data_IF_266008059165
#
_entry.id   IF_266008059165
#
_cell.length_a   1.000
_cell.length_b   1.000
_cell.length_c   1.000
_cell.angle_alpha   90.00
_cell.angle_beta   90.00
_cell.angle_gamma   90.00
#
_symmetry.space_group_name_H-M   'P 1'
#
loop_
_entity.id
_entity.type
_entity.pdbx_description
1 polymer ?
#
# COMPACT_ATOMS: atom_id res chain seq x y z
N UNK A 1 12.59 20.14 2.83
CA UNK A 1 11.66 20.58 2.20
C UNK A 1 10.43 19.26 3.25
N UNK A 2 9.18 19.53 2.71
CA UNK A 2 8.46 18.50 3.07
C UNK A 2 7.18 17.96 2.08
N UNK A 3 7.26 16.63 1.38
CA UNK A 3 6.07 16.72 0.14
C UNK A 3 5.00 15.76 0.65
N UNK A 4 3.98 15.59 0.31
CA UNK A 4 2.84 15.02 0.49
C UNK A 4 2.57 14.69 -0.85
N UNK A 5 2.15 13.06 -0.95
CA UNK A 5 1.50 12.33 -1.82
C UNK A 5 0.47 11.58 -1.13
N UNK A 6 -0.57 11.22 -2.05
CA UNK A 6 -1.74 10.37 -1.54
C UNK A 6 -2.73 9.53 -3.64
N UNK A 7 -1.52 10.01 -4.73
CA UNK A 7 -2.50 9.83 -5.92
C UNK A 7 -2.23 8.44 -5.98
N UNK A 8 -3.42 7.77 -6.20
CA UNK A 8 -3.47 6.23 -6.10
C UNK A 8 -3.14 5.80 -7.67
N UNK A 9 -2.86 6.18 -8.66
CA UNK A 9 -1.94 6.44 -10.27
C UNK A 9 -0.53 6.52 -10.11
N UNK A 10 -0.20 6.94 -8.96
CA UNK A 10 0.99 7.68 -9.09
C UNK A 10 1.76 7.08 -7.69
N UNK A 11 1.33 5.13 -7.24
CA UNK A 11 2.09 4.55 -6.26
C UNK A 11 1.50 4.84 -5.15
N UNK A 12 0.63 5.48 -4.69
CA UNK A 12 -0.23 5.91 -3.35
C UNK A 12 -1.00 4.47 -3.38
N UNK A 13 -1.78 3.55 -2.12
CA UNK A 13 -2.24 3.00 -1.90
C UNK A 13 -3.87 3.15 -2.20
N UNK A 14 -4.06 3.67 -1.92
CA UNK A 14 -5.52 4.77 -2.12
C UNK A 14 -5.42 6.14 -1.61
N UNK A 15 -6.30 6.97 -1.85
CA UNK A 15 -6.58 8.17 -1.37
C UNK A 15 -6.54 8.71 -0.40
N UNK A 16 -7.04 8.40 1.02
CA UNK A 16 -6.84 8.46 2.06
C UNK A 16 -5.55 8.21 3.24
N UNK A 17 -4.69 7.40 2.29
CA UNK A 17 -3.21 7.01 3.02
C UNK A 17 -2.13 8.19 2.53
N UNK A 18 -2.10 9.45 3.03
CA UNK A 18 -0.87 10.25 3.17
C UNK A 18 0.21 10.26 3.36
N UNK A 19 1.29 9.70 2.31
CA UNK A 19 2.59 9.63 2.44
C UNK A 19 3.22 11.17 2.75
N UNK A 20 4.30 11.34 3.72
CA UNK A 20 4.71 12.32 4.14
C UNK A 20 6.32 11.81 3.81
N UNK A 21 6.74 12.70 2.81
CA UNK A 21 8.24 12.95 2.62
C UNK A 21 9.21 13.36 2.91
N UNK A 22 10.32 13.10 3.46
CA UNK A 22 11.08 14.48 3.76
C UNK A 22 12.74 14.03 2.71
N UNK A 23 13.64 15.12 2.52
CA UNK A 23 15.09 14.19 2.03
C UNK A 23 16.08 14.26 2.78
N UNK A 24 16.70 13.51 3.04
CA UNK A 24 17.67 13.46 3.83
C UNK A 24 18.96 13.56 2.71
N UNK A 25 19.77 14.50 3.35
CA UNK A 25 21.08 15.05 2.50
C UNK A 25 22.27 14.54 3.37
N UNK A 26 23.70 14.77 2.60
CA UNK A 26 25.10 14.59 2.99
C UNK A 26 26.06 15.32 1.98
N UNK A 27 26.40 16.30 3.18
CA UNK A 27 27.14 17.17 2.41
C UNK A 27 26.95 18.02 0.76
N UNK A 28 25.15 18.47 0.88
CA UNK A 28 24.67 18.90 0.05
C UNK A 28 23.94 18.24 -1.38
N UNK A 29 24.17 16.99 -0.84
CA UNK A 29 23.44 15.82 -1.82
C UNK A 29 22.52 14.92 -1.27
N UNK A 30 21.60 14.77 -2.10
CA UNK A 30 20.71 13.96 -1.50
C UNK A 30 21.17 12.47 -1.88
N UNK A 31 20.76 11.87 -0.58
CA UNK A 31 21.20 10.41 -0.27
C UNK A 31 20.18 9.43 -0.30
N UNK A 32 18.86 10.14 0.27
CA UNK A 32 18.12 8.94 0.45
C UNK A 32 16.14 10.28 1.23
N UNK A 33 15.32 9.46 1.35
CA UNK A 33 14.35 9.90 1.99
C UNK A 33 13.85 9.07 3.53
N UNK A 34 13.23 10.23 4.05
CA UNK A 34 12.60 9.36 5.11
C UNK A 34 10.84 9.63 4.99
N UNK A 35 10.19 8.74 5.01
CA UNK A 35 9.10 8.55 4.58
C UNK A 35 8.12 7.89 5.22
N UNK A 36 6.90 8.46 6.08
CA UNK A 36 5.58 7.56 6.29
C UNK A 36 3.99 7.90 5.70
N UNK A 37 3.49 6.66 5.93
CA UNK A 37 2.50 6.94 5.08
C UNK A 37 1.39 6.56 6.29
N UNK A 38 0.25 7.30 6.29
CA UNK A 38 -1.11 7.28 7.57
C UNK A 38 -2.35 7.53 7.01
N UNK A 39 -3.29 6.82 6.96
CA UNK A 39 -4.56 6.62 7.01
C UNK A 39 -5.16 7.44 7.61
N UNK A 40 -5.76 8.41 7.01
CA UNK A 40 -6.40 9.79 7.51
C UNK A 40 -8.47 9.66 7.55
N UNK A 41 -8.90 9.81 8.54
CA UNK A 41 -10.35 9.44 8.71
C UNK A 41 -11.20 10.81 7.86
N UNK A 42 -10.89 11.55 7.32
CA UNK A 42 -11.45 12.32 6.13
C UNK A 42 -10.06 13.17 5.62
N UNK A 43 -9.99 13.26 4.16
CA UNK A 43 -9.64 14.15 3.40
C UNK A 43 -10.99 14.77 2.40
N UNK A 44 -11.99 14.65 2.64
CA UNK A 44 -12.95 15.77 1.59
C UNK A 44 -13.51 14.63 0.59
N UNK A 45 -13.63 13.95 1.18
CA UNK A 45 -14.56 12.42 -0.10
C UNK A 45 -16.15 13.22 0.20
N UNK A 46 -16.68 12.27 -0.83
CA UNK A 46 -18.19 12.63 -0.85
C UNK A 46 -18.77 12.23 0.30
N UNK A 47 -18.74 11.29 1.06
CA UNK A 47 -18.47 10.86 2.93
C UNK A 47 -17.25 10.61 3.50
N UNK A 48 -17.60 10.88 4.82
CA UNK A 48 -16.06 10.43 5.61
C UNK A 48 -16.28 8.78 5.79
N UNK A 49 -15.05 8.49 5.68
CA UNK A 49 -14.71 6.87 6.08
C UNK A 49 -14.61 6.44 4.20
N UNK A 50 -14.36 5.03 4.05
CA UNK A 50 -14.53 4.54 2.89
C UNK A 50 -15.78 4.24 2.35
N UNK A 51 -15.40 4.85 1.04
CA UNK A 51 -16.42 4.89 0.72
C UNK A 51 -16.59 4.05 -1.19
N UNK A 52 -17.59 3.41 -1.56
CA UNK A 52 -17.71 2.49 -2.54
C UNK A 52 -18.28 2.57 -3.50
N UNK A 53 -19.84 3.46 -3.81
CA UNK A 53 -20.18 3.60 -4.69
C UNK A 53 -19.84 5.03 -4.87
N UNK A 54 -18.70 5.63 -5.89
CA UNK A 54 -18.29 6.56 -6.48
C UNK A 54 -18.00 6.61 -7.54
N UNK A 55 -18.19 7.26 -8.83
CA UNK A 55 -17.91 7.27 -10.30
C UNK A 55 -16.57 7.25 -10.23
N UNK A 56 -15.73 8.16 -9.51
CA UNK A 56 -13.97 8.25 -10.04
C UNK A 56 -13.31 8.42 -8.68
N UNK A 57 -12.21 8.75 -9.21
CA UNK A 57 -11.13 8.88 -8.05
C UNK A 57 -11.09 10.20 -7.26
N UNK A 58 -11.71 11.19 -8.12
CA UNK A 58 -12.22 12.88 -7.26
C UNK A 58 -12.99 13.19 -6.13
N UNK A 59 -13.86 12.14 -6.57
CA UNK A 59 -15.05 11.94 -5.63
C UNK A 59 -14.28 10.94 -4.20
N UNK A 60 -13.36 10.43 -4.09
CA UNK A 60 -12.40 10.00 -2.78
C UNK A 60 -12.29 10.79 -2.51
N UNK A 61 -12.00 12.18 -2.49
CA UNK A 61 -11.39 13.24 -1.66
C UNK A 61 -9.89 14.12 -2.41
N UNK A 62 -9.22 15.03 -1.51
CA UNK A 62 -8.14 15.18 -1.97
C UNK A 62 -7.39 14.50 -2.58
N UNK A 63 -6.41 14.92 -3.80
CA UNK A 63 -5.67 14.31 -4.35
C UNK A 63 -4.48 15.35 -4.59
N UNK A 64 -2.90 14.36 -3.88
CA UNK A 64 -2.00 15.50 -3.41
C UNK A 64 -1.14 14.60 -4.38
N UNK A 65 -0.24 15.39 -5.03
CA UNK A 65 0.55 14.64 -6.07
C UNK A 65 2.25 15.28 -6.07
N UNK A 66 2.73 14.69 -4.99
CA UNK A 66 3.82 15.40 -4.66
C UNK A 66 4.06 17.03 -4.54
N UNK A 67 3.15 17.34 -3.73
CA UNK A 67 2.82 18.80 -3.12
C UNK A 67 3.88 19.30 -1.97
N UNK A 68 4.19 20.56 -2.02
CA UNK A 68 5.08 20.89 -0.76
C UNK A 68 4.55 21.31 0.15
N UNK A 69 4.33 20.63 1.57
CA UNK A 69 3.70 20.87 2.82
C UNK A 69 4.58 22.15 3.37
N UNK A 70 6.68 22.05 2.92
CA UNK A 70 7.41 22.96 3.69
C UNK A 70 8.60 22.88 2.30
N UNK A 71 8.24 24.26 2.21
CA UNK A 71 9.49 25.19 1.13
C UNK A 71 10.63 25.49 2.12
N UNK A 72 11.87 24.87 1.88
CA UNK A 72 13.08 25.72 2.69
C UNK A 72 12.79 26.08 4.23
N UNK A 73 12.35 24.04 4.79
CA UNK A 73 11.91 24.72 6.56
C UNK A 73 10.68 25.68 6.63
N UNK A 74 10.11 26.22 5.33
CA UNK A 74 8.96 26.99 6.09
C UNK A 74 7.67 26.63 5.34
N UNK A 75 6.63 26.86 6.38
CA UNK A 75 5.30 26.36 6.24
C UNK A 75 4.38 26.90 4.89
N UNK A 76 4.26 26.10 4.13
CA UNK A 76 3.29 26.68 2.86
C UNK A 76 1.97 26.75 3.08
N UNK A 77 1.88 28.16 3.95
CA UNK A 77 0.13 28.13 4.54
C UNK A 77 -1.08 28.42 3.32
N UNK A 78 -0.73 28.68 2.33
CA UNK A 78 -1.91 28.33 1.52
C UNK A 78 -2.12 26.99 1.44
N UNK A 79 -1.54 25.75 1.66
CA UNK A 79 -1.65 24.67 1.33
C UNK A 79 -2.28 23.66 2.60
N UNK A 80 -1.32 24.10 3.59
CA UNK A 80 -2.33 24.21 5.11
C UNK A 80 -3.67 24.84 5.58
N UNK A 81 -3.99 25.70 4.69
CA UNK A 81 -5.43 26.14 4.73
C UNK A 81 -6.36 25.18 3.75
N UNK A 82 -5.71 24.70 2.70
CA UNK A 82 -6.77 24.44 1.85
C UNK A 82 -6.81 22.43 2.68
N UNK A 83 -5.77 22.06 3.09
CA UNK A 83 -6.02 21.23 3.88
C UNK A 83 -7.21 20.91 4.88
N UNK A 84 -6.94 22.31 5.48
CA UNK A 84 -8.26 22.22 6.85
C UNK A 84 -9.27 22.12 6.23
N UNK A 85 -9.68 23.59 5.76
CA UNK A 85 -10.79 23.64 5.16
C UNK A 85 -11.41 22.84 4.35
N UNK A 86 -10.87 21.72 3.74
CA UNK A 86 -11.72 20.71 3.08
C UNK A 86 -12.03 19.34 3.86
N UNK A 87 -11.22 19.47 4.65
CA UNK A 87 -12.03 17.79 5.57
C UNK A 87 -12.83 18.80 7.30
N UNK A 88 -13.78 17.58 7.35
CA UNK A 88 -14.62 17.86 8.21
C UNK A 88 -14.14 17.57 9.39
N UNK A 89 -13.35 17.47 10.13
CA UNK A 89 -12.33 17.02 11.31
C UNK A 89 -11.44 17.47 11.06
N UNK A 90 -11.34 19.35 11.30
CA UNK A 90 -9.72 19.76 11.01
C UNK A 90 -8.78 19.36 11.99
N UNK A 91 -8.95 19.20 13.59
CA UNK A 91 -8.33 19.07 14.69
C UNK A 91 -7.74 17.72 14.63
N UNK A 92 -8.07 16.58 14.07
CA UNK A 92 -7.85 15.65 13.91
C UNK A 92 -6.64 15.18 12.63
N UNK A 93 -7.10 15.36 11.56
CA UNK A 93 -6.45 15.39 10.57
C UNK A 93 -5.18 16.22 10.37
N UNK A 94 -5.37 17.72 10.86
CA UNK A 94 -3.62 18.42 11.12
C UNK A 94 -3.41 17.59 12.50
N UNK A 95 -3.71 17.43 13.64
CA UNK A 95 -2.71 16.66 14.60
C UNK A 95 -2.23 14.99 14.18
N UNK A 96 -2.49 14.42 13.22
CA UNK A 96 -1.98 13.75 12.37
C UNK A 96 -1.15 13.72 11.78
N UNK A 97 -1.34 14.45 10.81
CA UNK A 97 -0.78 15.23 9.59
C UNK A 97 0.93 15.81 10.65
N UNK A 98 0.52 16.68 11.49
CA UNK A 98 1.72 17.28 12.24
C UNK A 98 2.47 15.52 13.42
N UNK A 99 2.00 14.82 13.07
CA UNK A 99 2.71 13.57 14.07
C UNK A 99 3.58 12.80 12.86
N UNK A 100 2.85 12.79 11.59
CA UNK A 100 3.71 12.23 10.42
C UNK A 100 4.62 13.18 10.47
N UNK A 101 4.41 14.10 10.26
CA UNK A 101 6.08 15.43 10.16
C UNK A 101 7.20 15.25 11.22
N UNK A 102 6.34 15.18 12.07
CA UNK A 102 7.58 14.76 13.25
C UNK A 102 8.04 13.72 13.29
N UNK A 103 7.65 12.30 13.12
CA UNK A 103 8.10 11.24 12.85
C UNK A 103 9.00 10.80 11.20
N UNK A 104 8.62 11.97 10.24
CA UNK A 104 9.49 11.91 9.29
C UNK A 104 10.89 12.23 9.53
N UNK A 105 10.52 13.84 10.16
CA UNK A 105 11.62 14.41 10.74
C UNK A 105 12.84 13.47 12.01
N UNK A 106 11.91 12.82 12.82
CA UNK A 106 13.24 12.23 13.48
C UNK A 106 14.10 10.60 12.89
N UNK A 107 13.24 10.39 11.85
CA UNK A 107 13.32 9.57 10.77
C UNK A 107 14.78 9.77 9.91
N UNK A 108 15.07 11.26 9.40
CA UNK A 108 15.73 12.45 9.03
C UNK A 108 16.88 12.53 9.97
N UNK A 109 16.87 12.25 11.19
CA UNK A 109 17.26 12.67 12.16
C UNK A 109 18.40 11.59 12.77
N UNK A 110 17.76 10.24 12.73
CA UNK A 110 18.35 9.33 12.90
C UNK A 110 19.05 8.75 11.81
N UNK A 111 18.73 8.72 10.64
CA UNK A 111 19.64 8.42 9.60
C UNK A 111 20.60 9.68 9.24
N UNK A 112 21.12 10.64 9.51
CA UNK A 112 21.86 11.78 9.75
C UNK A 112 23.18 10.75 10.50
N UNK A 113 22.43 10.66 12.16
CA UNK A 113 23.02 10.13 13.06
C UNK A 113 23.87 9.09 12.43
N UNK A 114 23.78 7.98 11.94
CA UNK A 114 23.93 7.04 11.57
C UNK A 114 25.42 7.44 10.42
N UNK A 115 25.02 8.35 9.55
CA UNK A 115 25.88 8.76 8.67
C UNK A 115 27.11 9.32 9.63
N UNK A 116 27.22 9.86 10.06
CA UNK A 116 27.86 10.62 11.47
C UNK A 116 28.61 9.99 12.07
N UNK A 117 28.08 8.64 12.60
CA UNK A 117 28.68 7.92 13.32
C UNK A 117 29.72 6.59 12.49
N UNK A 118 29.23 6.61 11.65
CA UNK A 118 29.63 5.25 10.36
C UNK A 118 29.96 5.38 9.38
N UNK A 119 30.20 7.16 8.32
CA UNK A 119 30.47 7.29 7.69
C UNK A 119 29.53 7.45 6.81
N UNK A 120 29.35 8.39 5.06
CA UNK A 120 28.25 7.71 4.57
C UNK A 120 28.17 6.87 3.44
N UNK A 121 30.05 6.54 2.83
CA UNK A 121 30.17 5.01 2.17
C UNK A 121 29.96 3.60 2.71
N UNK A 122 29.90 3.68 4.44
CA UNK A 122 29.69 2.59 4.76
C UNK A 122 28.03 2.58 5.02
N UNK A 123 27.81 3.28 5.73
CA UNK A 123 26.65 3.51 5.92
C UNK A 123 25.75 2.72 4.40
N UNK A 124 25.68 3.52 3.52
CA UNK A 124 24.95 3.55 1.76
C UNK A 124 25.39 1.92 1.61
N UNK A 125 26.68 1.57 1.44
CA UNK A 125 27.01 0.11 1.55
C UNK A 125 26.01 -0.80 2.22
N UNK A 126 26.10 -0.11 3.63
CA UNK A 126 25.72 -1.65 4.31
C UNK A 126 24.23 -1.70 3.85
N UNK A 127 23.32 -0.71 3.61
CA UNK A 127 22.04 -0.47 3.16
C UNK A 127 21.68 -1.32 1.84
N UNK A 128 22.85 -1.45 0.83
CA UNK A 128 22.92 -2.20 -0.60
C UNK A 128 23.11 -3.40 -0.02
N UNK A 129 24.14 -3.90 0.76
CA UNK A 129 24.43 -5.12 1.35
C UNK A 129 23.33 -6.00 2.23
N UNK A 130 22.52 -4.98 2.89
CA UNK A 130 21.06 -5.47 3.30
C UNK A 130 19.78 -5.69 2.42
N UNK A 131 19.54 -5.04 1.24
CA UNK A 131 18.93 -5.36 0.30
C UNK A 131 19.45 -6.74 -0.44
N UNK A 132 20.54 -7.04 -0.22
CA UNK A 132 21.48 -8.46 -1.36
C UNK A 132 21.09 -9.26 -0.19
N UNK A 133 21.50 -8.91 0.58
CA UNK A 133 20.82 -10.55 1.88
C UNK A 133 19.41 -10.99 1.73
N UNK A 134 18.60 -9.65 1.78
CA UNK A 134 17.26 -10.26 1.68
C UNK A 134 17.00 -10.67 0.58
N UNK A 135 17.03 -10.04 -0.78
CA UNK A 135 16.77 -11.11 -1.69
C UNK A 135 17.32 -12.23 -2.23
N UNK A 136 18.57 -12.60 -1.36
CA UNK A 136 19.24 -13.89 -1.40
C UNK A 136 18.51 -14.69 -0.43
N UNK A 137 17.88 -14.40 0.56
CA UNK A 137 17.20 -15.26 1.32
C UNK A 137 15.71 -15.42 0.45
N UNK A 138 15.07 -14.54 -0.32
CA UNK A 138 13.70 -14.46 -0.94
C UNK A 138 14.32 -15.61 -2.05
N UNK A 139 15.04 -15.77 -2.93
CA UNK A 139 15.97 -16.53 -3.69
C UNK A 139 16.09 -18.06 -3.35
N UNK A 140 16.95 -17.89 -2.36
CA UNK A 140 16.59 -19.47 -1.90
C UNK A 140 15.49 -20.46 -1.42
N UNK A 141 14.46 -19.37 -0.67
CA UNK A 141 13.30 -20.07 -0.77
C UNK A 141 12.55 -20.26 -2.07
N UNK A 142 12.42 -19.76 -2.36
CA UNK A 142 11.70 -19.83 -3.82
C UNK A 142 12.21 -20.81 -4.53
N UNK A 143 13.46 -20.86 -4.50
CA UNK A 143 14.45 -22.49 -5.30
C UNK A 143 14.16 -23.37 -4.77
N UNK A 144 12.70 -23.74 -3.33
CA UNK A 144 12.53 -25.26 -2.74
C UNK A 144 11.28 -25.12 -3.41
N UNK A 145 10.47 -24.77 -4.19
CA UNK A 145 9.58 -24.70 -4.85
C UNK A 145 9.40 -25.30 -6.37
N UNK A 146 9.12 -26.19 -6.79
CA UNK A 146 9.32 -26.71 -8.09
C UNK A 146 9.28 -25.71 -9.06
N UNK A 147 9.33 -26.03 -10.20
CA UNK A 147 9.20 -24.79 -11.19
C UNK A 147 7.68 -25.45 -12.03
N UNK A 148 7.06 -24.44 -12.48
CA UNK A 148 5.89 -24.68 -12.94
C UNK A 148 4.57 -23.82 -12.87
N UNK A 149 3.46 -23.63 -13.19
CA UNK A 149 2.55 -22.77 -13.54
C UNK A 149 1.75 -23.13 -12.80
N UNK A 150 1.19 -22.73 -11.46
CA UNK A 150 0.44 -23.05 -10.19
C UNK A 150 -0.95 -21.77 -10.47
N UNK A 151 -2.04 -22.47 -10.78
CA UNK A 151 -3.21 -21.81 -11.07
C UNK A 151 -4.38 -21.25 -10.00
N UNK A 152 -4.80 -20.32 -9.58
CA UNK A 152 -6.17 -20.54 -8.77
C UNK A 152 -7.25 -19.69 -9.22
N UNK A 153 -8.58 -19.81 -9.17
CA UNK A 153 -9.47 -18.87 -9.61
C UNK A 153 -10.42 -18.87 -8.53
N UNK A 154 -10.97 -17.46 -7.95
CA UNK A 154 -12.24 -17.47 -7.27
C UNK A 154 -13.41 -16.22 -7.80
N UNK A 155 -13.56 -15.75 -6.86
CA UNK A 155 -14.39 -14.57 -6.93
C UNK A 155 -14.87 -13.24 -6.26
N UNK A 156 -15.51 -12.30 -6.38
CA UNK A 156 -15.89 -11.25 -5.64
C UNK A 156 -17.25 -11.68 -5.85
N UNK A 157 -18.23 -11.09 -4.56
CA UNK A 157 -19.69 -11.55 -4.73
C UNK A 157 -20.27 -10.31 -6.00
N UNK A 158 -20.08 -9.23 -5.79
CA UNK A 158 -20.55 -8.33 -6.75
C UNK A 158 -19.34 -6.68 -6.82
N UNK A 159 -19.85 -5.82 -7.75
CA UNK A 159 -18.87 -4.79 -7.43
C UNK A 159 -19.39 -3.45 -6.78
N UNK A 160 -20.68 -3.89 -5.46
CA UNK A 160 -20.84 -2.69 -4.73
C UNK A 160 -22.27 -1.82 -5.44
N UNK A 161 -22.55 -2.19 -6.47
CA UNK A 161 -23.58 -1.78 -7.38
C UNK A 161 -24.41 -2.98 -8.00
N UNK A 162 -23.93 -3.76 -8.37
CA UNK A 162 -24.75 -5.09 -9.64
C UNK A 162 -24.50 -6.18 -8.70
N UNK A 163 -25.67 -6.39 -7.93
CA UNK A 163 -25.41 -7.57 -6.89
C UNK A 163 -25.98 -8.92 -7.88
N UNK A 164 -26.48 -8.70 -9.01
CA UNK A 164 -26.24 -10.04 -9.82
C UNK A 164 -25.14 -10.22 -10.55
N UNK A 165 -23.85 -9.70 -10.44
CA UNK A 165 -22.54 -9.98 -11.51
C UNK A 165 -21.43 -10.53 -10.60
N UNK A 166 -21.14 -11.58 -10.37
CA UNK A 166 -19.70 -11.81 -9.44
C UNK A 166 -18.74 -11.46 -10.38
N UNK A 167 -17.62 -11.04 -9.48
CA UNK A 167 -16.33 -10.49 -10.38
C UNK A 167 -15.29 -11.66 -10.24
N UNK A 168 -15.18 -12.22 -11.36
CA UNK A 168 -13.93 -13.34 -11.55
C UNK A 168 -12.34 -13.02 -11.13
N UNK A 169 -11.77 -13.25 -10.47
CA UNK A 169 -10.26 -13.20 -9.90
C UNK A 169 -9.41 -14.48 -10.20
N UNK A 170 -8.48 -14.62 -11.33
CA UNK A 170 -7.91 -15.58 -11.76
C UNK A 170 -6.17 -15.20 -11.32
N UNK A 171 -5.45 -15.99 -11.34
CA UNK A 171 -4.05 -16.24 -10.10
C UNK A 171 -3.32 -17.33 -11.07
N UNK A 172 -2.22 -16.86 -11.81
CA UNK A 172 -1.41 -17.70 -12.18
C UNK A 172 0.18 -17.67 -11.56
N UNK A 173 0.52 -18.70 -10.25
CA UNK A 173 1.97 -18.22 -9.73
C UNK A 173 2.88 -19.07 -10.84
N UNK A 174 3.41 -18.03 -11.94
CA UNK A 174 4.67 -19.24 -12.00
C UNK A 174 6.37 -19.32 -11.81
N UNK A 175 6.98 -20.08 -11.53
CA UNK A 175 7.70 -20.69 -10.85
C UNK A 175 8.69 -20.75 -11.49
N UNK A 176 10.06 -20.17 -11.36
CA UNK A 176 11.24 -20.34 -12.78
C UNK A 176 12.18 -20.31 -11.83
N UNK A 177 13.29 -21.06 -11.57
CA UNK A 177 14.45 -21.26 -10.39
C UNK A 177 14.14 -20.29 -9.06
N UNK A 178 14.97 -19.43 -9.01
CA UNK A 178 14.56 -18.22 -8.20
C UNK A 178 13.56 -17.04 -8.48
N UNK A 179 12.70 -16.94 -9.37
CA UNK A 179 12.00 -16.41 -9.56
C UNK A 179 10.53 -16.08 -9.44
N UNK A 180 9.54 -15.17 -9.63
CA UNK A 180 8.08 -15.74 -9.22
C UNK A 180 7.72 -14.63 -10.25
N UNK A 181 6.42 -14.89 -10.88
CA UNK A 181 5.87 -14.23 -11.50
C UNK A 181 4.00 -14.42 -11.27
N UNK A 182 3.35 -13.49 -10.65
CA UNK A 182 1.90 -13.14 -10.32
C UNK A 182 1.49 -12.94 -11.57
N UNK A 183 0.63 -13.39 -12.37
CA UNK A 183 -0.41 -13.08 -13.72
C UNK A 183 -1.29 -13.00 -13.18
N UNK A 184 -2.41 -12.03 -13.73
CA UNK A 184 -3.51 -11.82 -12.96
C UNK A 184 -4.46 -11.92 -13.93
N UNK A 185 -3.77 -12.14 -15.45
CA UNK A 185 -4.52 -12.05 -16.70
C UNK A 185 -6.14 -13.03 -16.48
N UNK A 186 -6.86 -12.89 -17.25
CA UNK A 186 -8.35 -13.37 -17.01
C UNK A 186 -8.77 -12.72 -15.61
N UNK A 187 -8.78 -12.29 -14.92
CA UNK A 187 -9.24 -11.27 -13.69
C UNK A 187 -10.46 -10.62 -14.15
N UNK A 188 -11.70 -10.03 -13.52
CA UNK A 188 -12.75 -9.23 -13.96
C UNK A 188 -11.88 -7.54 -14.85
N UNK A 189 -12.61 -7.05 -16.10
CA UNK A 189 -12.52 -5.86 -16.23
C UNK A 189 -12.40 -4.70 -14.97
N UNK A 190 -12.04 -3.52 -15.31
CA UNK A 190 -12.41 -2.38 -14.38
C UNK A 190 -13.91 -2.24 -13.61
N UNK A 191 -13.96 -1.89 -12.57
CA UNK A 191 -15.35 -1.36 -12.16
C UNK A 191 -16.22 -0.53 -11.93
N UNK A 192 -17.37 0.29 -12.41
CA UNK A 192 -17.57 1.78 -12.06
C UNK A 192 -17.76 1.75 -10.34
N UNK A 193 -17.54 1.54 -9.91
CA UNK A 193 -16.84 1.75 -8.38
C UNK A 193 -15.58 1.32 -7.33
N UNK A 194 -15.45 2.14 -6.49
CA UNK A 194 -14.34 1.80 -5.83
C UNK A 194 -14.02 0.55 -5.53
N UNK A 195 -13.92 -0.15 -6.13
CA UNK A 195 -13.49 -1.58 -6.01
C UNK A 195 -12.12 -2.08 -7.06
N UNK A 196 -11.35 -1.03 -7.67
CA UNK A 196 -10.36 -0.91 -8.48
C UNK A 196 -9.35 -0.89 -7.72
N UNK A 197 -8.39 -1.65 -7.82
CA UNK A 197 -6.72 -1.46 -6.96
C UNK A 197 -6.14 -1.07 -7.84
N UNK A 198 -5.61 -0.24 -7.40
CA UNK A 198 -4.06 0.53 -7.89
C UNK A 198 -2.96 0.02 -8.23
N UNK A 199 -2.20 -0.56 -9.49
CA UNK A 199 -1.69 -1.57 -9.67
C UNK A 199 0.12 -1.08 -9.05
N UNK A 200 0.70 -0.42 -9.18
CA UNK A 200 1.72 0.10 -8.23
C UNK A 200 1.83 -0.17 -6.89
N UNK A 201 0.95 0.57 -5.85
CA UNK A 201 0.43 0.99 -4.78
C UNK A 201 -0.29 0.18 -3.52
N UNK A 202 -1.08 -1.20 -4.64
CA UNK A 202 -1.66 -1.90 -3.86
C UNK A 202 -1.92 -3.36 -4.62
N UNK A 203 -1.45 -3.27 -6.22
CA UNK A 203 -1.65 -5.14 -6.74
C UNK A 203 -0.46 -5.56 -6.31
N UNK A 204 0.67 -4.65 -6.79
CA UNK A 204 2.46 -5.52 -6.23
C UNK A 204 2.62 -5.77 -5.05
N UNK A 205 1.75 -4.54 -4.11
CA UNK A 205 2.13 -4.51 -2.68
C UNK A 205 1.63 -5.93 -1.79
N UNK A 206 0.34 -6.03 -2.57
CA UNK A 206 -0.57 -7.65 -1.58
C UNK A 206 0.81 -8.61 -2.32
N UNK A 207 0.80 -8.49 -4.23
CA UNK A 207 1.52 -10.10 -4.03
C UNK A 207 2.93 -9.95 -3.41
N UNK A 208 3.10 -9.15 -3.14
CA UNK A 208 5.09 -9.05 -2.76
C UNK A 208 4.84 -9.19 -0.92
N UNK A 209 3.75 -8.76 -0.56
CA UNK A 209 3.38 -9.77 1.07
C UNK A 209 2.95 -11.08 1.45
N UNK A 210 2.33 -11.62 0.45
CA UNK A 210 2.02 -12.65 0.28
C UNK A 210 3.38 -13.83 0.41
N UNK A 211 3.92 -13.24 -0.61
CA UNK A 211 5.40 -13.95 -0.58
C UNK A 211 6.20 -14.09 0.71
N UNK A 212 6.62 -12.38 1.29
CA UNK A 212 6.92 -12.27 2.45
C UNK A 212 6.66 -13.02 3.32
N UNK A 213 5.47 -13.13 3.63
CA UNK A 213 4.81 -13.83 5.01
C UNK A 213 4.47 -15.09 4.64
N UNK A 214 4.86 -15.65 3.42
CA UNK A 214 4.60 -17.30 3.39
C UNK A 214 6.18 -17.90 3.32
N UNK A 215 7.31 -17.33 3.13
CA UNK A 215 8.48 -17.98 2.87
C UNK A 215 9.31 -17.37 3.73
N UNK A 216 9.25 -16.38 4.25
CA UNK A 216 10.43 -15.85 5.11
C UNK A 216 9.61 -15.29 6.43
N UNK A 217 10.01 -16.44 7.13
CA UNK A 217 10.15 -16.62 8.77
C UNK A 217 10.68 -16.41 9.69
N UNK A 218 10.69 -15.03 10.18
CA UNK A 218 11.53 -14.56 11.07
C UNK A 218 11.40 -14.78 12.17
N UNK A 219 10.26 -15.80 12.88
CA UNK A 219 10.05 -15.99 14.38
C UNK A 219 10.61 -17.36 14.42
N UNK A 220 11.15 -18.30 13.50
CA UNK A 220 11.21 -19.74 14.25
C UNK A 220 12.51 -20.29 13.34
N UNK A 221 13.08 -18.97 12.55
CA UNK A 221 14.33 -19.21 12.06
C UNK A 221 15.35 -17.97 13.58
N UNK A 222 16.52 -18.55 13.58
CA UNK A 222 17.08 -17.36 14.43
C UNK A 222 17.93 -16.35 13.80
N UNK A 223 17.53 -15.96 12.36
CA UNK A 223 18.11 -15.55 11.58
C UNK A 223 16.99 -14.37 11.42
N UNK A 224 17.75 -13.14 11.60
CA UNK A 224 16.53 -11.74 11.78
C UNK A 224 16.78 -11.22 10.29
N UNK A 225 15.68 -11.57 8.96
CA UNK A 225 15.71 -11.27 7.92
C UNK A 225 14.91 -9.82 7.88
N UNK A 226 15.20 -8.73 7.52
CA UNK A 226 14.85 -7.30 7.79
C UNK A 226 13.89 -7.04 6.08
N UNK A 227 12.88 -6.23 6.43
CA UNK A 227 11.81 -6.08 5.26
C UNK A 227 12.70 -5.03 4.86
N UNK A 228 12.88 -5.40 3.50
CA UNK A 228 13.33 -4.28 2.39
C UNK A 228 12.98 -4.75 1.28
N UNK A 229 13.49 -3.77 0.21
CA UNK A 229 12.85 -3.93 -1.05
C UNK A 229 13.71 -4.95 -1.96
N UNK A 230 14.72 -5.65 -1.44
CA UNK A 230 15.36 -6.91 -1.91
C UNK A 230 15.05 -7.99 -1.77
N UNK A 231 13.66 -8.34 -0.80
CA UNK A 231 12.62 -9.43 -0.84
C UNK A 231 11.59 -9.84 -2.01
N UNK A 232 11.92 -8.73 -2.81
CA UNK A 232 10.80 -8.31 -3.80
C UNK A 232 11.09 -8.64 -4.87
N UNK A 233 12.49 -8.25 -5.17
CA UNK A 233 13.35 -8.00 -7.02
C UNK A 233 12.98 -9.27 -7.56
N UNK A 234 12.77 -10.53 -6.85
CA UNK A 234 12.74 -11.51 -7.62
C UNK A 234 11.51 -12.18 -7.99
N UNK A 235 10.00 -11.30 -7.30
CA UNK A 235 9.22 -11.31 -7.62
C UNK A 235 8.03 -10.13 -8.81
N UNK A 236 7.78 -10.65 -9.88
CA UNK A 236 6.74 -9.80 -11.01
C UNK A 236 5.44 -10.14 -11.03
N UNK A 237 5.09 -8.85 -11.04
CA UNK A 237 3.35 -8.89 -11.32
C UNK A 237 3.03 -8.72 -12.35
N UNK A 238 2.10 -9.28 -12.76
CA UNK A 238 1.47 -8.93 -13.87
C UNK A 238 0.18 -8.57 -14.13
N UNK A 239 -0.69 -7.60 -14.82
CA UNK A 239 -2.12 -7.64 -14.49
C UNK A 239 -2.57 -6.74 -15.67
N UNK A 240 -3.21 -7.30 -16.70
CA UNK A 240 -3.85 -6.08 -17.82
C UNK A 240 -4.44 -4.92 -17.52
N UNK A 241 -4.14 -4.13 -18.33
CA UNK A 241 -4.70 -2.63 -18.24
C UNK A 241 -6.11 -2.30 -18.51
N UNK A 242 -6.45 -2.21 -17.68
CA UNK A 242 -7.84 -1.87 -18.02
C UNK A 242 -9.27 -2.98 -16.74
N UNK A 243 -8.21 -3.95 -16.15
CA UNK A 243 -8.67 -4.55 -15.72
C UNK A 243 -8.58 -4.43 -14.06
N UNK A 244 -9.15 -4.85 -13.11
CA UNK A 244 -9.61 -4.57 -11.76
C UNK A 244 -8.47 -4.45 -10.53
N UNK A 245 -6.97 -4.94 -11.29
CA UNK A 245 -5.57 -5.23 -10.71
C UNK A 245 -5.23 -3.94 -11.36
N UNK A 246 -5.38 -3.63 -12.16
CA UNK A 246 -4.37 -2.21 -13.23
C UNK A 246 -5.54 -1.93 -13.79
N UNK A 247 -6.57 -0.64 -13.60
CA UNK A 247 -7.48 0.46 -13.88
C UNK A 247 -7.17 1.16 -14.15
N UNK A 248 -7.73 1.65 -15.67
CA UNK A 248 -7.05 3.03 -16.15
C UNK A 248 -8.40 4.32 -15.17
N UNK A 249 -6.91 5.49 -15.22
CA UNK A 249 -7.75 6.53 -15.01
C UNK A 249 -8.33 7.08 -14.97
N UNK A 250 -9.78 8.00 -14.80
CA UNK A 250 -9.97 7.91 -13.22
C UNK A 250 -10.81 6.74 -11.96
N UNK A 251 -11.08 5.53 -12.81
CA UNK A 251 -11.84 4.78 -12.08
C UNK A 251 -11.15 5.00 -10.49
N UNK A 252 -12.34 4.73 -9.17
CA UNK A 252 -12.62 4.96 -8.10
C UNK A 252 -11.45 3.88 -7.90
N UNK A 253 -11.02 4.46 -6.19
CA UNK A 253 -9.92 2.63 -6.20
C UNK A 253 -10.21 2.63 -4.46
N UNK A 254 -10.77 3.40 -3.75
CA UNK A 254 -10.63 3.20 -2.65
C UNK A 254 -10.99 2.25 -1.63
N UNK A 255 -12.09 1.55 -1.75
CA UNK A 255 -12.60 0.27 -1.35
C UNK A 255 -12.12 -0.77 -1.91
N UNK A 256 -10.63 -0.82 -2.23
CA UNK A 256 -9.43 -2.54 -2.91
C UNK A 256 -9.66 -3.33 -1.77
N UNK A 257 -10.06 -3.07 -0.78
CA UNK A 257 -9.27 -4.24 0.27
C UNK A 257 -9.49 -6.03 0.36
N UNK A 258 -11.18 -6.07 -0.18
CA UNK A 258 -11.89 -7.48 -0.42
C UNK A 258 -10.82 -8.07 -1.95
N UNK A 259 -10.58 -7.42 -2.76
CA UNK A 259 -9.75 -7.62 -4.10
C UNK A 259 -8.14 -8.11 -3.44
N UNK A 260 -7.60 -7.50 -2.97
CA UNK A 260 -6.18 -7.25 -2.44
C UNK A 260 -6.46 -9.18 -1.51
N UNK A 261 -7.08 -8.57 -0.75
CA UNK A 261 -7.18 -10.30 0.37
C UNK A 261 -7.64 -11.65 -0.52
N UNK A 262 -8.38 -11.22 -1.34
CA UNK A 262 -8.56 -12.38 -2.36
C UNK A 262 -7.92 -12.68 -3.55
N UNK A 263 -7.07 -11.71 -3.63
CA UNK A 263 -5.87 -12.09 -4.34
C UNK A 263 -4.90 -13.20 -3.93
N UNK A 264 -4.39 -12.15 -2.70
CA UNK A 264 -3.63 -13.13 -1.45
C UNK A 264 -4.13 -14.78 -1.20
N UNK A 265 -5.27 -14.88 -0.90
CA UNK A 265 -6.06 -16.41 -0.79
C UNK A 265 -5.53 -17.35 -2.08
N UNK A 266 -6.08 -16.43 -3.13
CA UNK A 266 -5.80 -17.52 -3.93
C UNK A 266 -4.47 -17.92 -4.73
N UNK A 267 -3.11 -16.62 -4.35
CA UNK A 267 -2.12 -16.85 -4.34
C UNK A 267 -1.20 -18.26 -3.50
N UNK A 268 -2.21 -17.66 -2.45
CA UNK A 268 -1.73 -19.51 -1.30
C UNK A 268 -2.08 -20.63 -1.81
N UNK A 269 -4.02 -20.68 -2.02
CA UNK A 269 -4.21 -21.62 -2.67
C UNK A 269 -3.62 -22.02 -4.12
N UNK A 270 -2.87 -21.37 -5.03
CA UNK A 270 -2.70 -22.04 -5.74
C UNK A 270 -1.11 -22.80 -5.53
N UNK A 271 -0.54 -22.04 -4.58
CA UNK A 271 0.84 -23.00 -4.25
C UNK A 271 0.71 -24.26 -3.04
N UNK A 272 -0.29 -24.24 -2.43
CA UNK A 272 -0.97 -25.13 -1.50
C UNK A 272 -0.44 -26.61 -1.51
N UNK A 273 -1.19 -26.80 -3.17
CA UNK A 273 -0.27 -28.16 -3.33
C UNK A 273 1.06 -28.80 -3.16
N UNK A 274 1.94 -27.78 -3.61
CA UNK A 274 3.62 -27.68 -3.60
C UNK A 274 4.11 -27.26 -2.02
N UNK A 275 3.84 -26.34 -1.46
CA UNK A 275 4.14 -25.84 -0.28
C UNK A 275 2.72 -25.96 1.00
N UNK A 276 2.30 -27.31 1.29
CA UNK A 276 1.50 -27.32 1.97
C UNK A 276 1.45 -26.98 3.51
N UNK A 277 2.73 -27.09 4.02
CA UNK A 277 2.99 -26.78 4.98
C UNK A 277 3.32 -25.29 5.57
N UNK A 278 3.21 -24.30 4.24
CA UNK A 278 3.15 -23.05 4.24
C UNK A 278 1.94 -22.49 3.97
N UNK A 279 0.86 -23.21 3.70
CA UNK A 279 -0.10 -22.72 3.55
C UNK A 279 -0.91 -22.46 4.57
N UNK A 280 -1.55 -21.70 4.32
CA UNK A 280 -2.96 -21.38 5.81
C UNK A 280 -4.14 -21.54 5.26
N UNK A 281 -5.11 -21.62 6.03
CA UNK A 281 -6.72 -21.37 5.61
C UNK A 281 -6.86 -20.01 4.96
N UNK A 282 -8.02 -19.72 3.99
CA UNK A 282 -8.59 -18.55 3.29
C UNK A 282 -9.37 -17.94 4.40
N UNK A 283 -8.96 -16.49 4.52
CA UNK A 283 -9.77 -15.64 5.13
C UNK A 283 -11.29 -15.66 4.41
N UNK A 284 -11.86 -14.34 5.41
CA UNK A 284 -13.29 -14.39 4.67
C UNK A 284 -13.31 -13.67 3.78
N UNK A 285 -12.37 -12.64 2.98
CA UNK A 285 -11.58 -11.33 2.34
C UNK A 285 -13.10 -10.33 1.96
N UNK A 286 -13.26 -9.81 3.60
CA UNK A 286 -13.82 -8.95 3.67
C UNK A 286 -13.43 -7.51 4.64
N UNK A 287 -13.44 -6.66 4.74
CA UNK A 287 -13.48 -6.27 5.25
C UNK A 287 -14.75 -5.12 6.39
N UNK A 288 -14.54 -5.35 7.42
CA UNK A 288 -15.72 -4.86 8.29
C UNK A 288 -15.55 -3.70 8.68
N UNK A 289 -16.03 -2.63 8.41
CA UNK A 289 -15.99 -1.03 9.34
C UNK A 289 -17.30 -0.41 9.61
N UNK A 290 -17.29 0.34 10.73
CA UNK A 290 -18.16 0.87 11.00
C UNK A 290 -17.95 2.43 10.48
N UNK A 291 -18.91 3.07 9.92
CA UNK A 291 -18.64 4.58 10.12
C UNK A 291 -19.67 5.33 10.72
N UNK A 292 -19.70 6.23 11.37
CA UNK A 292 -20.43 7.33 11.97
C UNK A 292 -19.97 8.64 12.06
N UNK A 293 -20.90 9.35 11.64
CA UNK A 293 -20.49 10.98 11.40
C UNK A 293 -21.98 11.71 12.09
N UNK A 294 -21.61 13.29 12.12
CA UNK A 294 -22.99 13.81 12.38
C UNK A 294 -22.34 15.15 12.84
N UNK A 295 -23.14 16.12 13.47
CA UNK A 295 -23.06 17.61 13.82
C UNK A 295 -23.44 17.14 15.67
N UNK A 296 -22.78 17.57 16.29
CA UNK A 296 -23.06 17.60 17.67
C UNK A 296 -23.74 18.62 18.25
N UNK A 297 -24.63 18.53 19.03
CA UNK A 297 -25.63 19.75 19.41
C UNK A 297 -24.89 21.16 19.64
N UNK A 298 -23.48 21.50 19.90
CA UNK A 298 -22.33 22.50 19.89
C UNK A 298 -22.46 23.54 18.45
N UNK A 299 -22.43 22.29 17.47
CA UNK A 299 -22.49 22.59 15.51
C UNK A 299 -21.23 21.69 15.32
N UNK A 300 -20.52 20.98 16.65
CA UNK A 300 -18.90 20.44 15.72
C UNK A 300 -19.02 19.42 14.78
N UNK A 301 -18.94 18.87 13.85
CA UNK A 301 -18.69 18.03 13.09
C UNK A 301 -17.82 16.85 13.64
N UNK A 302 -18.41 15.82 14.03
CA UNK A 302 -17.75 14.34 14.07
C UNK A 302 -17.89 13.47 13.58
N UNK A 303 -16.62 12.72 12.91
CA UNK A 303 -16.06 11.45 12.03
C UNK A 303 -15.58 10.38 13.39
N UNK A 304 -16.43 9.13 13.49
CA UNK A 304 -15.93 7.97 14.39
C UNK A 304 -15.80 6.99 13.14
N UNK A 305 -14.71 6.47 13.08
CA UNK A 305 -14.21 4.93 11.84
C UNK A 305 -13.78 3.85 13.01
N UNK A 306 -14.56 2.74 12.79
CA UNK A 306 -13.88 1.31 13.56
C UNK A 306 -13.51 0.51 12.43
N UNK A 307 -12.41 -0.51 12.32
CA UNK A 307 -12.05 -1.41 11.67
C UNK A 307 -12.23 -2.61 12.60
N UNK A 308 -12.80 -3.29 11.92
CA UNK A 308 -12.89 -5.10 12.80
C UNK A 308 -12.57 -6.01 11.25
N UNK A 309 -11.51 -6.73 12.19
CA UNK A 309 -11.02 -7.50 11.43
C UNK A 309 -11.70 -8.96 11.78
#
# INVERSE_FOLDING_TARGET
DCVLHNHPYKGASHSPDIAVVMPVFSNEKLIGFSANTAHHVDIGAATPGLIIDVPDMWAEGMLLDAVKLYEGGKRVEPLWKYIKDNTRVPGLVMGDLEAQIASAELGVKRFEELLSKYGKDDVITACNQLMDYTEKMMRAEIEKIPDGDYKAEGFLDDDGRDRSKTLPIKVCVKIRGSEVEVDLTGSSEQVPTAFNVPFDGSTKVAAFFVFRAMLLDTYSSNEYIPQNEGSFRPIKVKAPLGSIFNPIAPAAAEARFCQIQRMADLVIKALGPVIPEKSTAGNAATLSFAAYSGVRPSGDYWVFLEVNE
#
